data_IF_492424102813
#
_entry.id   IF_492424102813
#
_cell.length_a   1.000
_cell.length_b   1.000
_cell.length_c   1.000
_cell.angle_alpha   90.00
_cell.angle_beta   90.00
_cell.angle_gamma   90.00
#
_symmetry.space_group_name_H-M   'P 1'
#
loop_
_entity.id
_entity.type
_entity.pdbx_description
1 polymer ?
#
# COMPACT_ATOMS: atom_id res chain seq x y z
N UNK A 1 -12.42 -12.38 12.86
CA UNK A 1 -12.07 -11.23 13.48
C UNK A 1 -13.28 -11.40 14.50
N UNK A 2 -12.93 -11.27 15.98
CA UNK A 2 -13.40 -10.73 16.88
C UNK A 2 -13.75 -9.14 17.46
N UNK A 3 -14.56 -8.71 18.41
CA UNK A 3 -15.08 -7.79 18.49
C UNK A 3 -13.63 -6.82 19.54
N UNK A 4 -13.21 -7.79 20.19
CA UNK A 4 -11.75 -7.32 20.28
C UNK A 4 -11.15 -6.54 19.84
N UNK A 5 -10.90 -7.63 18.70
CA UNK A 5 -9.57 -7.03 17.38
C UNK A 5 -10.17 -5.81 16.53
N UNK A 6 -11.24 -5.55 16.69
CA UNK A 6 -11.68 -4.30 15.88
C UNK A 6 -11.93 -3.22 16.95
N UNK A 7 -11.70 -3.14 18.08
CA UNK A 7 -11.94 -2.38 19.20
C UNK A 7 -10.69 -2.18 19.02
N UNK A 8 -9.85 -3.00 19.13
CA UNK A 8 -7.55 -2.51 19.38
C UNK A 8 -7.44 -1.74 17.91
N UNK A 9 -7.91 -2.39 17.13
CA UNK A 9 -7.35 -1.95 15.80
C UNK A 9 -7.91 -0.15 15.72
N UNK A 10 -9.10 0.32 15.91
CA UNK A 10 -9.81 1.22 16.07
C UNK A 10 -9.36 2.36 16.99
N UNK A 11 -8.23 1.68 17.82
CA UNK A 11 -7.46 2.66 18.62
C UNK A 11 -5.81 2.82 18.32
N UNK A 12 -5.58 1.63 17.91
CA UNK A 12 -4.68 1.77 17.21
C UNK A 12 -4.52 2.80 15.75
N UNK A 13 -5.55 2.85 15.40
CA UNK A 13 -5.88 3.76 13.87
C UNK A 13 -5.90 5.33 14.83
N UNK A 14 -6.38 5.18 15.60
CA UNK A 14 -6.74 6.64 16.46
C UNK A 14 -5.36 7.29 17.12
N UNK A 15 -4.50 6.43 16.99
CA UNK A 15 -3.29 7.15 17.97
C UNK A 15 -2.52 7.27 16.62
N UNK A 16 -2.00 6.27 15.59
CA UNK A 16 -1.60 6.83 14.23
C UNK A 16 -1.93 8.06 13.62
N UNK A 17 -3.05 8.30 13.77
CA UNK A 17 -4.03 9.64 13.13
C UNK A 17 -3.63 10.51 14.00
N UNK A 18 -3.34 10.78 15.15
CA UNK A 18 -3.20 11.67 16.07
C UNK A 18 -1.68 12.18 15.81
N UNK A 19 -0.68 11.06 15.65
CA UNK A 19 0.36 11.42 15.21
C UNK A 19 0.68 11.96 13.54
N UNK A 20 0.17 11.66 12.91
CA UNK A 20 -0.05 12.49 11.69
C UNK A 20 -1.19 14.17 11.69
N UNK A 21 -1.54 14.32 12.60
CA UNK A 21 -2.47 15.61 13.33
C UNK A 21 -1.18 16.73 13.55
N UNK A 22 -0.31 16.20 14.49
CA UNK A 22 0.50 16.99 15.02
C UNK A 22 2.39 17.58 13.86
N UNK A 23 1.94 16.82 12.26
CA UNK A 23 3.07 17.18 11.47
C UNK A 23 2.81 18.24 11.12
N UNK A 24 3.79 19.49 10.62
CA UNK A 24 3.32 20.38 9.65
C UNK A 24 2.68 19.84 8.46
N UNK A 25 2.01 20.85 7.85
CA UNK A 25 0.82 21.05 6.81
C UNK A 25 0.89 20.30 5.65
N UNK A 26 2.09 20.25 5.15
CA UNK A 26 2.63 20.07 3.91
C UNK A 26 2.89 18.18 3.98
N UNK A 27 3.44 17.76 5.32
CA UNK A 27 3.51 16.47 5.63
C UNK A 27 2.10 15.67 5.48
N UNK A 28 1.10 16.18 6.51
CA UNK A 28 -0.21 15.86 6.63
C UNK A 28 -0.95 15.76 5.05
N UNK A 29 -0.39 16.54 3.94
CA UNK A 29 -1.34 16.40 2.83
C UNK A 29 -0.51 15.39 2.46
N UNK A 30 0.42 14.84 2.06
CA UNK A 30 1.46 14.38 1.30
C UNK A 30 0.85 12.93 1.80
N UNK A 31 1.23 13.02 3.10
CA UNK A 31 0.59 11.00 3.95
C UNK A 31 -1.13 11.08 3.32
N UNK A 32 -1.79 11.72 3.32
CA UNK A 32 -3.25 11.61 3.35
C UNK A 32 -3.29 11.29 1.71
N UNK A 33 -2.41 11.70 0.77
CA UNK A 33 -2.27 11.50 -0.79
C UNK A 33 -1.63 9.37 -0.88
N UNK A 34 -0.61 9.31 0.09
CA UNK A 34 0.04 7.98 -0.22
C UNK A 34 -1.00 7.19 0.70
N UNK A 35 -1.39 7.49 1.87
CA UNK A 35 -2.73 6.78 2.36
C UNK A 35 -3.61 6.74 1.32
N UNK A 36 -4.20 7.58 0.31
CA UNK A 36 -5.51 7.65 -0.35
C UNK A 36 -5.06 6.14 -1.98
N UNK A 37 -3.62 6.59 -2.29
CA UNK A 37 -2.93 5.66 -3.28
C UNK A 37 -2.92 4.34 -2.61
N UNK A 38 -1.98 3.53 -1.63
CA UNK A 38 -1.73 2.28 -1.30
C UNK A 38 -3.55 2.20 -1.33
N UNK A 39 -4.85 2.91 -0.77
CA UNK A 39 -6.02 1.94 -0.58
C UNK A 39 -6.27 1.54 -2.26
N UNK A 40 -5.91 2.20 -2.99
CA UNK A 40 -6.23 2.20 -4.56
C UNK A 40 -5.10 1.04 -5.28
N UNK A 41 -3.85 0.81 -4.66
CA UNK A 41 -2.68 0.27 -5.45
C UNK A 41 -1.84 -0.93 -4.69
N UNK A 42 -1.99 -0.85 -3.29
CA UNK A 42 -1.32 -1.35 -2.72
C UNK A 42 -1.27 -2.81 -2.45
N UNK A 43 -0.93 -3.89 -1.51
CA UNK A 43 -0.29 -4.86 -1.15
C UNK A 43 -2.00 -5.43 -0.83
N UNK A 44 -2.60 -6.62 -0.98
CA UNK A 44 -3.71 -7.30 -0.32
C UNK A 44 -3.63 -7.47 1.21
N UNK A 45 -2.05 -7.28 1.28
CA UNK A 45 -2.06 -7.06 2.85
C UNK A 45 -2.14 -6.01 3.84
N UNK A 46 -2.25 -5.15 3.48
CA UNK A 46 -2.72 -3.42 3.60
C UNK A 46 -4.01 -3.38 4.43
N UNK A 47 -4.27 -4.51 4.51
CA UNK A 47 -5.27 -5.20 5.31
C UNK A 47 -5.29 -5.51 6.78
N UNK A 48 -3.72 -5.96 6.97
CA UNK A 48 -3.49 -6.95 7.68
C UNK A 48 -2.44 -6.02 8.89
N UNK A 49 -2.36 -4.36 8.65
CA UNK A 49 -1.68 -3.52 9.42
C UNK A 49 -1.53 -2.19 9.08
N UNK A 50 -1.82 -1.46 10.04
CA UNK A 50 -1.33 0.19 10.16
C UNK A 50 0.14 -0.06 9.51
N UNK A 51 1.25 -1.06 9.73
CA UNK A 51 2.71 -0.90 9.71
C UNK A 51 3.65 0.36 8.91
N UNK A 52 2.84 -0.57 7.55
CA UNK A 52 3.39 0.82 6.59
C UNK A 52 3.17 1.72 6.80
N UNK A 53 2.51 2.29 6.91
CA UNK A 53 1.49 3.90 7.53
C UNK A 53 2.24 4.11 8.49
N UNK A 54 2.90 2.98 9.59
CA UNK A 54 3.29 3.92 10.82
C UNK A 54 4.71 4.14 10.35
N UNK A 55 5.61 3.26 9.59
CA UNK A 55 6.69 3.86 9.45
C UNK A 55 6.82 4.82 8.37
N UNK A 56 5.96 5.21 7.73
CA UNK A 56 5.84 6.60 6.98
C UNK A 56 5.57 7.73 7.52
N UNK A 57 5.08 7.38 9.03
CA UNK A 57 5.05 8.74 9.71
C UNK A 57 5.93 8.79 10.59
N UNK A 58 6.61 7.57 11.02
CA UNK A 58 7.96 7.36 11.68
C UNK A 58 8.86 8.52 10.68
N UNK A 59 9.48 8.44 9.68
CA UNK A 59 10.13 9.05 8.36
C UNK A 59 9.56 10.61 8.32
N UNK A 60 8.83 10.74 8.38
CA UNK A 60 7.62 12.62 7.98
C UNK A 60 8.14 12.76 9.43
N UNK A 61 8.24 11.82 10.60
CA UNK A 61 8.07 12.69 12.41
C UNK A 61 9.66 13.03 12.20
N UNK A 62 10.88 12.18 11.38
CA UNK A 62 12.04 12.49 11.67
C UNK A 62 12.31 13.54 10.58
N UNK A 63 11.84 13.66 9.33
CA UNK A 63 12.02 14.80 8.42
C UNK A 63 11.54 16.50 8.94
N UNK A 64 10.48 15.93 9.22
CA UNK A 64 10.17 17.54 9.78
C UNK A 64 11.23 17.99 11.19
N UNK A 65 11.89 17.04 11.96
CA UNK A 65 12.58 17.26 13.05
C UNK A 65 13.98 17.60 12.86
N UNK A 66 14.58 17.11 11.30
CA UNK A 66 15.62 17.64 10.80
C UNK A 66 14.80 19.30 9.57
N UNK A 67 14.00 19.85 9.97
CA UNK A 67 13.57 20.80 9.14
C UNK A 67 13.44 20.78 7.50
N UNK A 68 13.36 19.62 7.06
CA UNK A 68 13.45 19.30 5.49
C UNK A 68 11.70 19.59 5.56
N UNK A 69 11.19 19.84 4.16
CA UNK A 69 10.39 19.66 3.44
C UNK A 69 9.58 18.47 3.25
N UNK A 70 8.59 18.48 2.64
CA UNK A 70 7.97 17.02 2.75
C UNK A 70 8.52 16.15 1.68
N UNK A 71 8.58 17.09 0.35
CA UNK A 71 9.38 16.82 -0.76
C UNK A 71 10.99 16.62 -0.79
N UNK A 72 11.37 16.82 -0.20
CA UNK A 72 13.16 16.48 0.35
C UNK A 72 13.32 15.21 1.00
N UNK A 73 11.71 14.63 1.25
CA UNK A 73 11.81 13.23 1.92
C UNK A 73 11.18 12.54 1.38
N UNK A 74 10.18 12.85 0.86
CA UNK A 74 9.40 11.85 -0.16
C UNK A 74 10.25 11.96 -1.99
N UNK A 75 10.98 12.83 -2.45
CA UNK A 75 10.98 13.39 -3.69
C UNK A 75 9.82 14.44 -4.30
N UNK A 76 9.51 15.13 -5.19
CA UNK A 76 9.03 15.17 -6.10
C UNK A 76 7.77 14.46 -6.35
N UNK A 77 8.23 13.14 -7.56
CA UNK A 77 7.56 11.88 -7.71
C UNK A 77 7.34 11.34 -6.22
N UNK A 78 5.73 11.55 -5.55
CA UNK A 78 5.35 10.95 -4.43
C UNK A 78 4.38 9.75 -4.61
N UNK A 79 4.51 9.13 -6.10
CA UNK A 79 3.91 8.13 -6.40
C UNK A 79 5.14 7.12 -6.63
N UNK A 80 5.95 7.38 -6.97
CA UNK A 80 7.23 6.75 -7.64
C UNK A 80 7.75 5.97 -5.90
N UNK A 81 7.63 7.01 -4.76
CA UNK A 81 7.91 6.83 -3.48
C UNK A 81 7.30 5.60 -3.08
N UNK A 82 6.00 6.10 -3.26
CA UNK A 82 4.81 4.64 -2.86
C UNK A 82 5.23 3.96 -3.20
N UNK A 83 5.75 3.18 -4.45
CA UNK A 83 5.64 2.42 -5.05
C UNK A 83 6.64 1.56 -4.71
N UNK A 84 7.92 2.58 -4.63
CA UNK A 84 9.19 2.03 -4.41
C UNK A 84 9.00 1.30 -2.34
N UNK A 85 8.35 1.88 -1.84
CA UNK A 85 7.66 0.99 -0.50
C UNK A 85 7.19 0.11 -0.67
N UNK A 86 6.63 -0.60 -1.58
CA UNK A 86 5.83 -1.84 -1.94
C UNK A 86 6.22 -2.58 -2.75
N UNK A 87 6.85 -2.35 -3.65
CA UNK A 87 7.45 -2.93 -4.75
C UNK A 87 8.56 -4.49 -4.48
N UNK A 88 8.32 -4.81 -3.13
CA UNK A 88 8.83 -6.34 -2.60
C UNK A 88 7.33 -6.90 -1.98
N UNK A 89 6.47 -6.24 -2.20
CA UNK A 89 5.25 -6.84 -1.20
C UNK A 89 3.79 -6.99 -2.79
N UNK A 90 3.44 -8.10 -2.50
CA UNK A 90 2.51 -8.53 -3.20
C UNK A 90 1.28 -8.09 -3.38
N UNK A 91 1.09 -7.16 -4.53
CA UNK A 91 -0.35 -6.17 -4.43
C UNK A 91 -1.47 -6.98 -5.26
N UNK A 92 -2.55 -5.99 -5.34
CA UNK A 92 -3.57 -6.64 -5.61
C UNK A 92 -3.39 -6.93 -6.83
N UNK A 93 -2.91 -6.02 -7.87
CA UNK A 93 -2.35 -6.03 -9.50
C UNK A 93 -1.57 -7.37 -9.95
N UNK A 94 -0.60 -8.04 -8.40
CA UNK A 94 -0.14 -9.09 -8.83
C UNK A 94 -0.92 -10.60 -8.86
N UNK A 95 -2.00 -10.23 -7.50
CA UNK A 95 -3.40 -11.39 -7.74
C UNK A 95 -3.51 -11.38 -8.84
N UNK A 96 -4.10 -10.43 -9.49
CA UNK A 96 -4.94 -10.26 -10.92
C UNK A 96 -4.13 -10.59 -11.52
N UNK A 97 -3.03 -10.46 -12.02
CA UNK A 97 -2.49 -10.69 -13.10
C UNK A 97 -2.36 -12.26 -13.13
N UNK A 98 -1.61 -12.80 -12.21
CA UNK A 98 -1.20 -14.15 -11.39
C UNK A 98 -2.98 -15.13 -12.12
N UNK A 99 -4.11 -14.28 -11.66
CA UNK A 99 -4.99 -14.98 -11.58
C UNK A 99 -5.76 -15.18 -13.98
N UNK A 100 -5.22 -13.73 -14.09
CA UNK A 100 -5.50 -13.75 -15.77
C UNK A 100 -4.40 -14.82 -16.42
N UNK A 101 -3.52 -14.94 -16.08
CA UNK A 101 -2.64 -15.86 -16.58
C UNK A 101 -2.75 -17.48 -16.36
N UNK A 102 -3.50 -17.46 -15.08
CA UNK A 102 -3.61 -18.85 -15.20
C UNK A 102 -5.22 -19.33 -16.08
N UNK A 103 -5.84 -18.66 -15.96
CA UNK A 103 -6.97 -18.60 -16.87
C UNK A 103 -6.78 -18.53 -18.70
N UNK A 104 -6.25 -17.30 -18.70
CA UNK A 104 -5.27 -17.97 -20.28
C UNK A 104 -4.84 -18.88 -20.57
N UNK A 105 -3.98 -19.56 -19.65
CA UNK A 105 -3.02 -20.90 -19.53
C UNK A 105 -4.04 -22.05 -19.69
N UNK A 106 -5.12 -22.15 -18.90
CA UNK A 106 -6.22 -23.39 -19.11
C UNK A 106 -7.09 -23.09 -20.63
N UNK A 107 -6.95 -21.89 -21.14
CA UNK A 107 -7.62 -22.16 -22.48
C UNK A 107 -6.65 -22.40 -23.60
N UNK A 108 -5.92 -22.10 -23.27
CA UNK A 108 -4.67 -22.05 -24.29
C UNK A 108 -4.37 -23.83 -24.54
N UNK A 109 -4.14 -24.25 -23.33
CA UNK A 109 -4.35 -25.87 -23.38
C UNK A 109 -5.11 -26.43 -24.09
N UNK A 110 -5.99 -26.25 -24.09
CA UNK A 110 -7.72 -26.87 -24.23
C UNK A 110 -8.03 -26.38 -25.27
N UNK A 111 -7.47 -25.81 -26.13
CA UNK A 111 -7.29 -25.29 -28.09
C UNK A 111 -6.05 -26.69 -28.47
N UNK A 112 -5.11 -26.36 -27.69
CA UNK A 112 -4.06 -27.30 -28.15
C UNK A 112 -4.56 -28.77 -27.85
N UNK A 113 -4.75 -29.18 -27.23
CA UNK A 113 -5.26 -30.35 -26.77
C UNK A 113 -6.37 -31.03 -27.45
N UNK A 114 -7.55 -30.34 -28.01
CA UNK A 114 -8.92 -30.67 -29.38
C UNK A 114 -7.92 -31.07 -31.04
N UNK A 115 -6.97 -29.81 -30.77
CA UNK A 115 -5.85 -30.28 -32.03
C UNK A 115 -5.10 -31.26 -32.42
N UNK A 116 -4.87 -32.27 -31.20
CA UNK A 116 -4.21 -33.07 -31.46
C UNK A 116 -4.92 -34.56 -31.24
N UNK A 117 -6.50 -33.97 -31.47
CA UNK A 117 -7.41 -35.20 -31.23
C UNK A 117 -8.02 -35.41 -32.46
N UNK A 118 -8.10 -34.01 -33.70
CA UNK A 118 -8.49 -34.27 -34.69
C UNK A 118 -7.72 -34.67 -36.04
#
# INVERSE_FOLDING_TARGET
MGIRDIIEGKKEWRAHMARVKVLPQDYQIVYKEIQKYFFKVGPVQLTEGTALLSGIVDLFEEGAAMGKGVLDVTGRDVAAFADDLIKDSKTYADIYQESAMQEVNKAMKKVTDKKSKG
#
